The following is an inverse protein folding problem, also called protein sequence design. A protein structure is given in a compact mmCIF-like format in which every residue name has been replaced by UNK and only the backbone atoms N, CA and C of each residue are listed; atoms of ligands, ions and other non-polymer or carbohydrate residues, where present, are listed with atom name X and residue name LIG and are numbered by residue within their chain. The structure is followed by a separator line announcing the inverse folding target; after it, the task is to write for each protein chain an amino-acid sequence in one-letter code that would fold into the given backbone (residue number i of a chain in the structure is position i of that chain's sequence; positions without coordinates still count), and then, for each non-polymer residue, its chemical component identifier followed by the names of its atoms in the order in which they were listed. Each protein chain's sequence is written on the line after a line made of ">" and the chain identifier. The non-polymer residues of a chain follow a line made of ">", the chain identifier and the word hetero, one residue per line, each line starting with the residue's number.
data_IF_224556244516
#
_entry.id   IF_224556244516
#
_cell.length_a   1.000
_cell.length_b   1.000
_cell.length_c   1.000
_cell.angle_alpha   90.00
_cell.angle_beta   90.00
_cell.angle_gamma   90.00
#
_symmetry.space_group_name_H-M   'P 1'
#
loop_
_entity.id
_entity.type
_entity.pdbx_description
1 polymer ?
#
# COMPACT_ATOMS: atom_id res chain seq x y z
N UNK A 1 0.99 -3.83 -14.69
CA UNK A 1 0.06 -3.51 -15.12
C UNK A 1 -0.86 -2.40 -13.99
N UNK A 2 -0.48 -1.02 -14.62
CA UNK A 2 -1.12 0.14 -13.75
C UNK A 2 -2.92 0.34 -13.79
N UNK A 3 -3.88 -0.75 -14.16
CA UNK A 3 -4.62 -0.83 -13.83
C UNK A 3 -5.32 -2.18 -13.26
N UNK A 4 -4.70 -2.83 -12.14
CA UNK A 4 -4.63 -3.95 -11.53
C UNK A 4 -5.25 -3.52 -10.31
N UNK A 5 -6.43 -3.96 -10.05
CA UNK A 5 -7.18 -3.95 -8.40
C UNK A 5 -6.57 -4.83 -7.01
N UNK A 6 -5.85 -5.24 -7.72
CA UNK A 6 -5.11 -6.28 -6.21
C UNK A 6 -3.97 -6.22 -6.82
N UNK A 7 -2.62 -6.44 -6.31
CA UNK A 7 -1.18 -6.73 -6.54
C UNK A 7 -0.55 -7.99 -5.35
N UNK A 8 -0.20 -8.93 -5.93
CA UNK A 8 0.49 -9.90 -4.80
C UNK A 8 1.88 -9.69 -5.26
N UNK A 9 3.10 -10.47 -4.01
CA UNK A 9 3.87 -10.27 -4.09
C UNK A 9 4.68 -9.02 -4.06
N UNK A 10 6.11 -9.09 -3.91
CA UNK A 10 7.53 -8.18 -3.86
C UNK A 10 8.27 -7.88 -4.84
N UNK A 11 8.81 -7.04 -4.97
CA UNK A 11 9.74 -6.86 -6.11
C UNK A 11 11.18 -7.59 -5.01
N UNK A 12 12.03 -8.83 -5.48
CA UNK A 12 13.20 -9.03 -5.53
C UNK A 12 14.10 -8.55 -6.00
N UNK A 13 15.33 -8.21 -5.30
CA UNK A 13 16.05 -7.07 -5.49
C UNK A 13 17.10 -8.47 -6.40
N UNK A 14 17.16 -8.96 -7.23
CA UNK A 14 17.69 -10.23 -8.27
C UNK A 14 17.61 -9.63 -10.17
N UNK A 15 18.88 -10.46 -10.59
CA UNK A 15 18.86 -10.22 -11.87
C UNK A 15 17.42 -10.06 -12.94
N UNK A 16 16.80 -10.93 -12.31
CA UNK A 16 15.21 -11.56 -13.16
C UNK A 16 14.65 -10.26 -12.65
N UNK A 17 14.59 -9.04 -11.91
CA UNK A 17 13.82 -8.20 -11.85
C UNK A 17 13.92 -6.47 -12.72
N UNK A 18 14.79 -6.70 -13.68
CA UNK A 18 15.61 -5.94 -14.76
C UNK A 18 15.37 -6.33 -15.76
N UNK A 19 14.75 -5.09 -16.76
CA UNK A 19 14.61 -5.31 -18.19
C UNK A 19 16.03 -5.05 -18.99
N UNK A 20 16.80 -5.08 -18.22
CA UNK A 20 18.82 -5.16 -19.19
C UNK A 20 19.35 -6.22 -18.48
N UNK A 21 20.55 -6.80 -18.77
CA UNK A 21 21.35 -7.88 -18.07
C UNK A 21 22.27 -6.88 -17.16
N UNK A 22 21.93 -7.58 -15.93
CA UNK A 22 22.91 -6.36 -14.60
C UNK A 22 22.97 -7.65 -14.09
N UNK A 23 24.45 -7.57 -12.80
CA UNK A 23 24.19 -8.65 -11.71
C UNK A 23 23.87 -7.81 -10.08
N UNK A 24 23.60 -8.88 -9.55
CA UNK A 24 23.56 -7.84 -8.26
C UNK A 24 24.58 -8.43 -6.96
N UNK A 25 25.11 -7.64 -6.23
CA UNK A 25 26.51 -8.04 -5.25
C UNK A 25 25.64 -6.71 -4.62
N UNK A 26 25.82 -7.95 -3.19
CA UNK A 26 26.01 -7.14 -1.83
C UNK A 26 24.83 -5.77 -2.05
N UNK A 27 23.51 -6.01 -3.12
CA UNK A 27 22.47 -5.54 -2.56
C UNK A 27 22.67 -4.27 -3.71
N UNK A 28 23.80 -4.48 -4.43
CA UNK A 28 23.82 -3.31 -5.58
C UNK A 28 23.60 -3.88 -6.95
N UNK A 29 23.20 -3.20 -7.42
CA UNK A 29 22.75 -3.61 -9.06
C UNK A 29 24.14 -2.81 -9.89
N UNK A 30 24.59 -4.25 -10.75
CA UNK A 30 25.78 -3.98 -11.44
C UNK A 30 24.93 -3.80 -13.17
N UNK A 31 25.40 -2.93 -13.74
CA UNK A 31 24.90 -2.94 -14.90
C UNK A 31 24.20 -1.65 -15.38
N UNK A 32 23.86 -1.89 -16.57
CA UNK A 32 23.16 -0.17 -17.65
C UNK A 32 22.06 -0.76 -17.75
N UNK A 33 20.91 0.42 -17.90
CA UNK A 33 19.70 0.62 -18.43
C UNK A 33 19.56 0.89 -19.64
N UNK A 34 21.05 0.96 -20.19
CA UNK A 34 21.76 1.09 -21.47
C UNK A 34 22.41 -0.16 -21.85
N UNK A 35 22.30 -0.98 -21.32
CA UNK A 35 23.08 -2.45 -22.04
C UNK A 35 21.66 -3.40 -22.70
N UNK A 36 22.24 -4.72 -22.74
CA UNK A 36 21.72 -5.65 -23.60
C UNK A 36 20.39 -5.65 -22.76
N UNK A 37 19.18 -6.12 -23.48
CA UNK A 37 18.11 -6.21 -22.53
C UNK A 37 17.88 -8.03 -21.93
N UNK A 38 17.64 -8.43 -20.86
CA UNK A 38 17.36 -9.19 -20.00
C UNK A 38 16.53 -9.87 -20.77
N UNK A 39 16.82 -11.50 -20.95
CA UNK A 39 16.16 -12.46 -21.25
C UNK A 39 16.24 -13.64 -19.96
N UNK A 40 16.26 -12.81 -18.80
CA UNK A 40 15.63 -13.99 -17.66
C UNK A 40 13.97 -13.45 -17.14
N UNK A 41 13.43 -14.19 -17.00
CA UNK A 41 12.04 -14.12 -16.65
C UNK A 41 12.05 -13.83 -15.49
N UNK A 42 10.89 -12.36 -15.42
CA UNK A 42 10.96 -12.05 -14.05
C UNK A 42 9.83 -12.75 -12.55
N UNK A 43 9.16 -13.78 -13.75
CA UNK A 43 8.13 -14.50 -12.84
C UNK A 43 8.42 -15.27 -11.66
N UNK A 44 7.87 -14.65 -10.67
CA UNK A 44 8.16 -14.97 -8.83
C UNK A 44 8.83 -13.82 -8.15
N UNK A 45 10.00 -12.77 -9.45
CA UNK A 45 10.47 -12.04 -8.67
C UNK A 45 10.18 -10.88 -8.86
N UNK A 46 8.98 -10.11 -9.26
CA UNK A 46 8.02 -8.74 -9.15
C UNK A 46 6.97 -9.23 -8.84
N UNK A 47 6.03 -7.90 -8.44
CA UNK A 47 4.62 -8.29 -7.78
C UNK A 47 3.81 -8.78 -9.19
N UNK A 48 3.02 -9.20 -9.34
CA UNK A 48 1.77 -10.12 -10.10
C UNK A 48 0.54 -9.05 -10.20
N UNK A 49 -0.55 -8.57 -10.94
CA UNK A 49 -1.83 -8.32 -10.56
C UNK A 49 -2.54 -9.46 -9.95
N UNK A 50 -3.62 -9.54 -9.56
CA UNK A 50 -4.71 -10.34 -9.23
C UNK A 50 -5.66 -9.62 -9.51
N UNK A 51 -6.21 -11.07 -10.15
CA UNK A 51 -7.73 -10.78 -10.43
C UNK A 51 -8.94 -10.99 -9.89
N UNK A 52 -9.32 -9.37 -8.92
CA UNK A 52 -10.26 -9.64 -8.16
C UNK A 52 -11.85 -9.50 -8.87
N UNK A 53 -12.27 -10.70 -7.69
CA UNK A 53 -14.42 -10.82 -7.82
C UNK A 53 -14.53 -9.17 -7.44
N UNK A 54 -15.19 -8.41 -8.46
CA UNK A 54 -15.76 -7.21 -7.82
C UNK A 54 -17.19 -7.79 -7.16
N UNK A 55 -18.07 -8.47 -7.60
CA UNK A 55 -19.12 -8.99 -6.85
C UNK A 55 -19.33 -8.77 -5.53
N UNK A 56 -17.94 -8.95 -4.62
CA UNK A 56 -17.34 -8.97 -2.70
C UNK A 56 -17.49 -7.47 -2.57
N UNK A 57 -16.77 -6.84 -3.37
CA UNK A 57 -16.57 -5.48 -3.69
C UNK A 57 -17.94 -4.48 -2.56
N UNK A 58 -19.02 -4.40 -4.25
CA UNK A 58 -20.52 -3.78 -3.81
C UNK A 58 -21.36 -4.24 -2.45
N UNK A 59 -21.01 -5.20 -1.97
CA UNK A 59 -21.65 -5.76 -0.64
C UNK A 59 -21.23 -4.64 0.44
N UNK A 60 -20.29 -3.51 0.26
CA UNK A 60 -20.03 -2.50 0.89
C UNK A 60 -20.39 -1.23 0.90
N UNK A 61 -21.11 -0.77 -0.77
CA UNK A 61 -21.83 0.40 -0.92
C UNK A 61 -22.72 0.93 -0.28
N UNK A 62 -22.60 0.97 0.92
CA UNK A 62 -24.12 1.40 1.73
C UNK A 62 -23.67 2.63 2.25
N UNK A 63 -23.89 3.27 2.21
CA UNK A 63 -24.71 4.60 2.66
C UNK A 63 -24.30 5.74 1.52
N UNK A 64 -25.87 6.02 0.94
CA UNK A 64 -25.41 7.15 -0.19
C UNK A 64 -25.36 8.58 0.69
N UNK A 65 -25.70 8.60 1.61
CA UNK A 65 -25.55 9.89 2.65
C UNK A 65 -24.18 10.30 2.95
N UNK A 66 -23.30 10.87 2.39
CA UNK A 66 -22.74 11.88 2.38
C UNK A 66 -22.62 12.91 3.40
N UNK A 67 -22.06 12.67 4.73
CA UNK A 67 -22.03 13.50 5.62
C UNK A 67 -22.11 15.18 4.75
N UNK A 68 -22.92 16.03 4.47
CA UNK A 68 -22.84 17.18 3.85
C UNK A 68 -22.28 18.28 5.05
N UNK A 69 -21.06 18.06 5.24
CA UNK A 69 -20.11 19.20 6.08
C UNK A 69 -20.01 20.31 5.61
N UNK A 70 -20.51 21.55 5.13
CA UNK A 70 -20.34 22.89 5.01
C UNK A 70 -18.86 23.41 5.19
N UNK A 71 -18.58 23.86 3.73
CA UNK A 71 -16.70 24.30 3.95
C UNK A 71 -16.22 24.82 4.99
N UNK A 72 -17.20 26.00 5.76
CA UNK A 72 -16.92 26.47 6.87
C UNK A 72 -17.00 25.52 8.08
N UNK A 73 -17.12 24.62 7.80
CA UNK A 73 -17.65 23.35 9.16
C UNK A 73 -16.21 22.14 9.00
N UNK A 74 -15.58 22.06 7.87
CA UNK A 74 -14.86 21.36 7.53
C UNK A 74 -13.01 21.69 8.25
N UNK A 75 -13.12 20.38 8.82
CA UNK A 75 -12.11 20.23 9.49
C UNK A 75 -11.07 18.86 8.66
N UNK A 76 -9.74 19.30 7.75
CA UNK A 76 -8.92 18.36 7.51
C UNK A 76 -8.19 17.45 8.43
N UNK A 77 -8.03 16.40 8.15
CA UNK A 77 -6.69 15.50 9.22
C UNK A 77 -5.79 14.78 8.77
N UNK A 78 -4.66 15.27 8.03
CA UNK A 78 -3.81 14.65 7.11
C UNK A 78 -3.49 13.71 7.93
N UNK A 79 -2.96 12.52 6.69
CA UNK A 79 -2.68 11.35 7.91
C UNK A 79 -2.45 9.82 6.99
N UNK A 80 -1.07 8.99 7.48
CA UNK A 80 -0.76 7.90 7.02
C UNK A 80 -1.30 7.13 7.61
N UNK A 81 -1.70 5.77 7.03
CA UNK A 81 -2.08 4.68 7.20
C UNK A 81 -1.72 3.69 8.65
N UNK A 82 -0.55 3.44 8.27
CA UNK A 82 0.43 2.68 9.51
C UNK A 82 0.62 3.58 10.30
N UNK A 83 1.36 4.69 10.03
CA UNK A 83 1.62 5.86 11.21
C UNK A 83 0.84 6.06 12.13
N UNK A 84 -0.79 6.58 11.82
CA UNK A 84 -1.29 6.78 12.82
C UNK A 84 -1.90 5.94 13.89
N UNK A 85 -2.05 4.44 13.60
CA UNK A 85 -2.29 3.62 14.42
C UNK A 85 -1.20 2.58 15.07
N UNK A 86 0.05 2.91 13.95
CA UNK A 86 1.09 2.19 14.68
C UNK A 86 1.46 1.72 16.19
N UNK A 87 1.49 2.56 17.07
CA UNK A 87 1.47 2.83 18.16
C UNK A 87 0.07 2.94 18.79
N UNK A 88 -1.18 2.81 18.60
CA UNK A 88 -2.09 3.02 19.26
C UNK A 88 -2.56 2.06 20.20
N UNK A 89 -2.58 2.80 21.62
CA UNK A 89 -2.89 1.82 22.63
C UNK A 89 -4.42 1.49 22.79
N UNK A 90 -5.15 2.11 22.25
CA UNK A 90 -6.60 1.45 22.16
C UNK A 90 -6.79 0.58 21.33
N UNK A 91 -5.84 0.14 20.42
CA UNK A 91 -6.48 -1.25 19.67
C UNK A 91 -5.73 -2.47 19.96
N UNK A 92 -6.22 -3.68 19.63
CA UNK A 92 -5.65 -4.83 19.36
C UNK A 92 -4.57 -4.96 18.59
N UNK A 93 -3.35 -5.36 18.98
CA UNK A 93 -2.48 -5.25 18.47
C UNK A 93 -1.98 -6.04 16.75
N UNK A 94 -2.92 -6.75 16.47
CA UNK A 94 -3.05 -7.15 15.30
C UNK A 94 -3.93 -6.53 14.34
N UNK A 95 -4.64 -5.12 15.07
CA UNK A 95 -4.82 -4.10 14.15
C UNK A 95 -4.00 -2.93 13.76
N UNK A 96 -3.42 -2.76 14.43
CA UNK A 96 -2.21 -1.23 14.75
C UNK A 96 -1.58 -1.84 13.67
N UNK A 97 -1.89 -0.41 12.39
CA UNK A 97 -0.97 0.40 11.55
C UNK A 97 -1.36 -0.51 10.23
N UNK A 98 -2.77 -1.06 10.37
CA UNK A 98 -3.88 -1.19 9.05
C UNK A 98 -4.53 -0.44 8.89
N UNK A 99 -5.56 -0.91 7.79
CA UNK A 99 -6.95 -0.12 7.04
C UNK A 99 -7.74 -0.58 8.38
N UNK A 100 -8.25 -1.83 8.68
CA UNK A 100 -8.75 -2.00 9.70
C UNK A 100 -8.52 -1.30 10.93
N UNK A 101 -7.13 -0.81 11.35
CA UNK A 101 -7.15 -0.41 12.66
C UNK A 101 -7.72 1.24 12.54
N UNK A 102 -7.17 1.85 11.23
CA UNK A 102 -8.22 2.94 10.97
C UNK A 102 -9.61 3.19 10.86
N UNK A 103 -10.29 2.10 10.92
CA UNK A 103 -11.43 2.20 10.17
C UNK A 103 -12.18 1.37 11.90
N UNK A 104 -11.45 0.81 12.73
CA UNK A 104 -11.98 0.70 14.02
C UNK A 104 -12.53 1.45 14.69
N UNK A 105 -13.91 1.37 15.35
CA UNK A 105 -14.96 2.12 16.04
C UNK A 105 -14.37 3.39 16.73
N UNK A 106 -13.42 2.85 17.98
CA UNK A 106 -12.71 3.28 18.88
C UNK A 106 -11.29 4.62 18.19
N UNK A 107 -11.05 4.17 17.08
CA UNK A 107 -10.13 4.90 16.28
C UNK A 107 -10.93 6.44 15.27
N UNK A 108 -12.40 5.89 14.84
CA UNK A 108 -13.03 6.52 14.38
C UNK A 108 -13.69 7.64 15.42
N UNK A 109 -14.14 7.27 16.79
CA UNK A 109 -14.46 7.73 17.95
C UNK A 109 -13.60 8.92 18.44
N UNK A 110 -12.41 8.34 18.17
CA UNK A 110 -11.15 9.55 18.51
C UNK A 110 -11.05 10.69 17.66
N UNK A 111 -11.31 10.54 16.36
CA UNK A 111 -11.37 11.50 15.40
C UNK A 111 -12.25 12.26 15.73
N UNK A 112 -13.53 11.82 15.39
CA UNK A 112 -14.71 12.52 15.74
C UNK A 112 -14.84 13.31 16.85
N UNK A 113 -14.02 12.98 18.44
CA UNK A 113 -14.03 13.67 19.88
C UNK A 113 -13.04 15.32 19.66
N UNK A 114 -11.76 15.02 18.35
CA UNK A 114 -11.06 15.63 18.10
C UNK A 114 -12.17 16.95 17.34
N UNK A 115 -13.22 16.46 16.75
CA UNK A 115 -13.72 17.51 15.63
C UNK A 115 -13.38 17.23 14.64
N UNK A 116 -12.84 16.20 13.88
CA UNK A 116 -12.15 15.91 12.32
C UNK A 116 -13.74 15.43 11.49
N UNK A 117 -13.55 16.22 10.35
CA UNK A 117 -14.83 16.02 9.70
C UNK A 117 -13.97 15.44 8.60
N UNK A 118 -12.83 15.47 8.09
CA UNK A 118 -12.76 14.97 6.79
C UNK A 118 -10.75 14.46 7.08
N UNK A 119 -11.26 13.30 6.93
CA UNK A 119 -9.61 12.41 6.36
C UNK A 119 -8.79 12.59 5.57
N UNK A 120 -7.65 13.13 5.02
CA UNK A 120 -7.01 12.84 4.23
C UNK A 120 -5.68 11.87 4.41
N UNK A 121 -5.82 10.90 3.70
CA UNK A 121 -5.12 9.48 3.58
C UNK A 121 -3.55 9.99 2.70
N UNK A 122 -2.68 10.29 3.20
CA UNK A 122 -1.25 9.88 2.42
C UNK A 122 -1.45 8.46 1.26
N UNK A 123 -0.42 8.19 0.46
CA UNK A 123 -0.87 7.38 -0.53
C UNK A 123 -0.73 5.81 0.38
N UNK A 124 -2.24 5.19 -0.26
CA UNK A 124 -2.82 4.07 0.05
C UNK A 124 -2.59 3.03 -1.44
N UNK A 125 -2.30 3.32 -2.40
CA UNK A 125 -2.23 2.64 -3.76
C UNK A 125 -0.80 1.44 -3.01
N UNK A 126 -0.99 0.65 -4.07
CA UNK A 126 0.19 -0.50 -3.86
C UNK A 126 1.55 0.16 -4.46
N UNK A 127 2.20 0.02 -3.94
CA UNK A 127 3.66 0.98 -3.84
C UNK A 127 5.15 0.59 -4.06
N UNK A 128 5.94 0.42 -4.81
CA UNK A 128 7.12 -0.05 -4.79
C UNK A 128 8.33 0.91 -4.27
N UNK A 129 9.05 -0.22 -3.17
CA UNK A 129 10.22 0.30 -2.85
C UNK A 129 11.43 0.44 -4.19
N UNK A 130 12.10 2.19 -3.83
CA UNK A 130 12.89 2.53 -4.89
C UNK A 130 13.87 1.80 -4.77
N UNK A 131 14.92 1.35 -5.80
CA UNK A 131 16.20 0.84 -5.91
C UNK A 131 17.08 1.03 -4.67
N UNK A 132 16.95 2.78 -4.97
CA UNK A 132 18.04 3.07 -3.68
C UNK A 132 17.94 2.97 -2.77
N UNK A 133 16.39 2.49 -2.00
CA UNK A 133 16.37 2.34 -0.68
C UNK A 133 16.36 0.85 -0.35
N UNK A 134 15.96 -0.26 -1.55
CA UNK A 134 16.49 -1.45 -1.75
C UNK A 134 18.07 -1.52 -1.19
N UNK A 135 18.79 -1.24 -1.99
CA UNK A 135 20.65 -1.31 -2.09
C UNK A 135 20.72 -0.87 -0.48
N UNK A 136 19.78 -0.16 0.51
CA UNK A 136 20.25 0.43 1.84
C UNK A 136 19.14 -0.54 2.60
N UNK A 137 18.70 -1.28 2.18
CA UNK A 137 17.52 -2.00 3.40
C UNK A 137 16.45 -1.31 4.27
N UNK A 138 16.22 -0.44 3.35
CA UNK A 138 15.37 0.61 3.24
C UNK A 138 14.04 0.39 2.93
N UNK A 139 12.63 0.78 3.45
CA UNK A 139 11.76 0.71 2.61
C UNK A 139 11.12 2.02 2.42
N UNK A 140 9.96 2.42 0.79
CA UNK A 140 9.42 3.26 0.95
C UNK A 140 8.14 3.48 2.01
N UNK A 141 8.29 4.21 2.71
CA UNK A 141 7.57 4.67 3.86
C UNK A 141 6.39 5.52 3.50
N UNK A 142 6.77 6.43 2.86
CA UNK A 142 5.27 7.66 2.14
C UNK A 142 4.39 6.92 1.37
N UNK A 143 4.64 6.10 0.42
CA UNK A 143 3.84 5.65 -0.55
C UNK A 143 3.73 6.60 -1.92
N UNK A 144 4.74 7.24 -2.27
CA UNK A 144 4.79 8.28 -3.78
C UNK A 144 5.51 7.97 -4.50
N UNK A 145 5.88 6.09 -4.44
CA UNK A 145 6.29 5.35 -5.35
C UNK A 145 5.20 4.11 -5.65
N UNK A 146 3.96 4.82 -6.42
CA UNK A 146 2.83 4.20 -6.98
C UNK A 146 3.12 2.82 -8.09
N UNK A 147 2.88 1.37 -7.71
CA UNK A 147 2.90 0.72 -8.44
C UNK A 147 1.62 0.75 -9.57
N UNK A 148 0.51 0.98 -8.72
CA UNK A 148 -0.61 0.63 -9.07
C UNK A 148 -1.71 1.43 -8.40
N UNK A 149 -2.62 2.59 -9.56
CA UNK A 149 -3.28 3.80 -8.65
C UNK A 149 -4.65 2.61 -8.18
N UNK A 150 -5.22 1.06 -8.78
CA UNK A 150 -6.49 0.99 -8.71
C UNK A 150 -6.36 -0.17 -7.61
N UNK A 151 -5.38 -0.66 -7.11
CA UNK A 151 -4.54 -1.20 -6.14
C UNK A 151 -4.37 -0.96 -4.56
N UNK A 152 -5.11 -1.49 -3.45
CA UNK A 152 -4.61 -0.97 -2.40
C UNK A 152 -3.33 -1.38 -1.71
N UNK A 153 -2.47 -0.62 -1.06
CA UNK A 153 -1.13 -1.08 -0.55
C UNK A 153 -0.95 -2.53 0.67
N UNK A 154 -0.78 -3.41 0.12
CA UNK A 154 -1.08 -5.03 0.69
C UNK A 154 -0.23 -4.65 2.01
N UNK A 155 0.39 -3.78 2.07
CA UNK A 155 1.17 -4.07 3.74
C UNK A 155 0.12 -3.31 4.72
N UNK A 156 -0.73 -2.36 4.13
CA UNK A 156 -1.48 -2.17 5.36
C UNK A 156 -2.80 -2.74 5.16
N UNK A 157 -2.72 -4.13 4.53
CA UNK A 157 -3.81 -5.17 5.21
C UNK A 157 -3.31 -6.01 6.46
N UNK A 158 -4.79 -6.30 7.33
CA UNK A 158 -3.95 -7.50 8.50
C UNK A 158 -3.27 -8.36 8.05
N UNK A 159 -2.31 -8.86 9.22
CA UNK A 159 -1.82 -10.35 8.37
C UNK A 159 -2.81 -11.67 8.30
N UNK A 160 -3.83 -11.76 8.69
CA UNK A 160 -5.10 -12.50 8.42
C UNK A 160 -5.60 -12.25 6.83
N UNK A 161 -5.79 -11.18 6.16
CA UNK A 161 -5.58 -10.81 5.00
C UNK A 161 -4.25 -10.68 4.34
N UNK A 162 -3.46 -10.81 4.69
CA UNK A 162 -2.18 -11.00 3.25
C UNK A 162 -2.53 -12.80 3.36
N UNK A 163 -2.23 -13.43 4.46
CA UNK A 163 -2.16 -14.83 4.54
C UNK A 163 -3.01 -15.36 3.72
N UNK A 164 -4.87 -14.76 3.18
CA UNK A 164 -5.75 -15.38 2.65
C UNK A 164 -4.97 -14.66 0.60
N UNK A 165 -4.21 -13.94 0.66
CA UNK A 165 -4.38 -13.18 -0.87
C UNK A 165 -5.49 -12.54 -0.78
N UNK A 166 -6.06 -11.81 -0.12
CA UNK A 166 -7.06 -11.11 -0.23
C UNK A 166 -6.37 -9.20 1.07
N UNK A 167 -5.95 -9.14 0.08
CA UNK A 167 -5.18 -7.32 0.64
C UNK A 167 -6.42 -6.43 0.05
#
# INVERSE_FOLDING_TARGET
>A
DPYGKGIDGSMELTPAAFSYECDVVDRKVIGSAYGAMSTVDSLGHMPVSVAIDDRDTHKHEGDPQHPHVPWRKTVIYEMHVKGFTANAPWLPEALRGTYAGLAHPTTLAYLQGLGITSIELLPIMAKQDELFLQEHGRKNYWGYSTLSYFAPEPSYATKAAQEKGAA
#
